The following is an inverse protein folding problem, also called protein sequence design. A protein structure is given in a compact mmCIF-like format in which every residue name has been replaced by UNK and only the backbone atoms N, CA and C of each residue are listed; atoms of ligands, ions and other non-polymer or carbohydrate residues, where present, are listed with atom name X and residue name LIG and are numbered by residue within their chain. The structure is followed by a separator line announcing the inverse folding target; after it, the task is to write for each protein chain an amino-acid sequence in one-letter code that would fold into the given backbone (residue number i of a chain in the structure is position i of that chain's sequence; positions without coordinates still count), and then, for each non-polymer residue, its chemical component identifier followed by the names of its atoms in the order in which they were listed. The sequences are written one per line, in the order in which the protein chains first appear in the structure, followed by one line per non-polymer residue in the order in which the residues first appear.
data_IF_385402825553
#
_entry.id   IF_385402825553
#
_cell.length_a   1.000
_cell.length_b   1.000
_cell.length_c   1.000
_cell.angle_alpha   90.00
_cell.angle_beta   90.00
_cell.angle_gamma   90.00
#
_symmetry.space_group_name_H-M   'P 1'
#
loop_
_entity.id
_entity.type
_entity.pdbx_description
1 polymer ?
#
# COMPACT_ATOMS: atom_id res chain seq x y z
N UNK A 1 -9.12 -6.78 -14.07
CA UNK A 1 -7.51 -6.50 -13.87
C UNK A 1 -8.30 -6.44 -12.21
N UNK A 2 -7.29 -7.05 -11.55
CA UNK A 2 -7.22 -7.32 -10.43
C UNK A 2 -5.71 -6.75 -9.81
N UNK A 3 -5.36 -5.97 -9.09
CA UNK A 3 -4.33 -5.75 -7.91
C UNK A 3 -4.44 -5.98 -6.82
N UNK A 4 -3.31 -6.58 -6.38
CA UNK A 4 -3.33 -6.56 -4.89
C UNK A 4 -2.07 -6.26 -4.52
N UNK A 5 -2.45 -5.47 -3.17
CA UNK A 5 -1.47 -4.32 -2.49
C UNK A 5 -1.41 -5.48 -0.75
N UNK A 6 -0.34 -5.79 -0.22
CA UNK A 6 0.03 -6.31 1.16
C UNK A 6 1.37 -5.90 1.79
N UNK A 7 1.49 -5.26 2.88
CA UNK A 7 2.04 -5.28 3.70
C UNK A 7 2.84 -6.60 4.70
N UNK A 8 3.78 -6.90 4.05
CA UNK A 8 3.83 -8.25 4.37
C UNK A 8 4.68 -8.61 4.85
N UNK A 9 5.39 -7.14 6.29
CA UNK A 9 6.01 -7.53 7.34
C UNK A 9 7.76 -8.47 7.24
N UNK A 10 7.89 -8.53 6.05
CA UNK A 10 9.07 -9.07 5.21
C UNK A 10 8.94 -10.14 4.86
N UNK A 11 9.29 -9.92 3.61
CA UNK A 11 8.99 -11.52 2.38
C UNK A 11 9.35 -12.70 2.65
N UNK A 12 10.67 -12.84 3.48
CA UNK A 12 11.25 -14.05 3.48
C UNK A 12 10.39 -14.54 4.66
N UNK A 13 9.60 -13.78 5.54
CA UNK A 13 8.98 -14.28 6.69
C UNK A 13 7.84 -14.90 6.09
N UNK A 14 7.20 -14.38 5.28
CA UNK A 14 5.42 -14.86 4.88
C UNK A 14 6.08 -15.68 3.61
N UNK A 15 6.70 -15.79 3.00
CA UNK A 15 7.12 -16.62 1.54
C UNK A 15 7.06 -18.05 2.62
N UNK A 16 7.45 -18.32 3.60
CA UNK A 16 7.30 -19.55 4.76
C UNK A 16 5.92 -20.33 5.23
N UNK A 17 5.24 -19.08 5.19
CA UNK A 17 4.08 -19.05 5.67
C UNK A 17 2.95 -19.61 4.41
N UNK A 18 3.36 -19.59 3.17
CA UNK A 18 2.34 -20.29 1.82
C UNK A 18 2.28 -18.54 1.53
N UNK A 19 3.08 -17.88 0.87
CA UNK A 19 2.62 -16.56 0.74
C UNK A 19 2.20 -17.13 -0.92
N UNK A 20 3.07 -17.58 -1.48
CA UNK A 20 2.93 -18.49 -2.89
C UNK A 20 1.42 -19.06 -3.67
N UNK A 21 1.08 -19.94 -2.48
CA UNK A 21 -0.33 -20.72 -2.74
C UNK A 21 -1.33 -19.47 -2.63
N UNK A 22 -1.02 -18.25 -1.42
CA UNK A 22 -2.47 -17.41 -1.25
C UNK A 22 -2.54 -16.81 -2.57
N UNK A 23 -1.00 -16.35 -3.05
CA UNK A 23 -1.27 -15.64 -4.41
C UNK A 23 -1.81 -16.07 -5.98
N UNK A 24 -1.44 -17.49 -5.78
CA UNK A 24 -1.87 -18.57 -7.06
C UNK A 24 -3.41 -18.54 -6.78
N UNK A 25 -4.22 -18.83 -5.59
CA UNK A 25 -5.73 -19.00 -5.22
C UNK A 25 -6.17 -17.33 -5.31
N UNK A 26 -5.61 -16.32 -5.28
CA UNK A 26 -6.25 -15.00 -5.73
C UNK A 26 -6.34 -14.42 -6.88
N UNK A 27 -4.86 -15.10 -7.60
CA UNK A 27 -4.57 -14.92 -8.97
C UNK A 27 -4.41 -13.40 -9.34
N UNK A 28 -4.01 -12.47 -8.83
CA UNK A 28 -4.07 -10.96 -9.07
C UNK A 28 -3.13 -11.03 -10.62
N UNK A 29 -3.45 -9.76 -11.32
CA UNK A 29 -2.09 -9.29 -12.50
C UNK A 29 -1.54 -8.25 -11.86
N UNK A 30 -1.51 -8.34 -10.72
CA UNK A 30 0.01 -7.28 -10.11
C UNK A 30 -0.38 -7.60 -8.76
N UNK A 31 0.73 -7.52 -7.85
CA UNK A 31 0.96 -7.92 -6.50
C UNK A 31 2.16 -6.86 -6.18
N UNK A 32 1.64 -6.26 -5.30
CA UNK A 32 2.18 -4.83 -4.68
C UNK A 32 2.87 -5.41 -2.82
N UNK A 33 4.00 -5.03 -2.77
CA UNK A 33 4.37 -5.75 -1.31
C UNK A 33 4.73 -4.69 -1.01
N UNK A 34 4.79 -4.11 0.64
CA UNK A 34 5.47 -3.55 1.42
C UNK A 34 6.40 -3.99 2.56
N UNK A 35 6.72 -3.12 2.95
CA UNK A 35 7.63 -4.23 4.38
C UNK A 35 8.63 -4.96 3.76
N UNK A 36 9.48 -5.26 2.83
CA UNK A 36 9.81 -6.68 2.62
C UNK A 36 10.81 -7.43 3.06
N UNK A 37 11.56 -6.09 3.72
CA UNK A 37 12.93 -6.70 4.39
C UNK A 37 13.78 -7.16 3.85
N UNK A 38 13.87 -7.16 2.40
CA UNK A 38 14.79 -8.02 1.84
C UNK A 38 15.50 -7.46 0.85
N UNK A 39 16.71 -7.53 0.25
CA UNK A 39 17.70 -7.11 -0.66
C UNK A 39 17.18 -8.13 -1.84
N UNK A 40 17.39 -7.40 -3.36
CA UNK A 40 16.91 -8.37 -4.70
C UNK A 40 17.74 -9.71 -4.96
N UNK A 41 19.12 -10.07 -4.13
CA UNK A 41 19.51 -11.11 -3.82
C UNK A 41 19.29 -12.28 -2.83
N UNK A 42 18.05 -12.04 -2.04
CA UNK A 42 17.24 -12.65 -0.95
C UNK A 42 15.66 -12.95 -1.00
N UNK A 43 15.35 -12.56 -2.88
CA UNK A 43 14.19 -12.69 -3.50
C UNK A 43 14.12 -13.60 -4.33
N UNK A 44 13.17 -14.86 -3.90
CA UNK A 44 13.02 -15.83 -5.10
C UNK A 44 11.54 -16.17 -5.54
N UNK A 45 10.89 -15.34 -6.26
CA UNK A 45 9.87 -15.49 -7.23
C UNK A 45 9.61 -16.81 -8.05
N UNK A 46 8.81 -17.42 -8.61
CA UNK A 46 8.71 -18.09 -9.72
C UNK A 46 8.30 -17.37 -10.86
N UNK A 47 8.99 -17.22 -11.77
CA UNK A 47 8.62 -16.19 -13.13
C UNK A 47 7.44 -16.50 -14.22
N UNK A 48 7.15 -18.23 -13.92
CA UNK A 48 6.30 -18.78 -14.65
C UNK A 48 4.78 -17.71 -13.85
N UNK A 49 5.10 -17.65 -12.58
CA UNK A 49 3.65 -16.60 -11.95
C UNK A 49 3.66 -15.28 -12.06
N UNK A 50 4.71 -14.69 -12.42
CA UNK A 50 5.18 -13.23 -12.59
C UNK A 50 6.24 -13.00 -13.36
N UNK A 51 6.58 -12.52 -14.61
CA UNK A 51 7.99 -12.37 -15.47
C UNK A 51 8.27 -10.42 -15.24
N UNK A 52 7.51 -10.22 -14.15
CA UNK A 52 8.32 -8.94 -14.33
C UNK A 52 8.63 -8.79 -12.40
N UNK A 53 9.36 -8.46 -12.38
CA UNK A 53 9.42 -8.28 -10.95
C UNK A 53 10.21 -6.93 -10.63
N UNK A 54 9.95 -5.93 -10.12
CA UNK A 54 10.68 -4.55 -9.49
C UNK A 54 10.53 -4.53 -7.92
N UNK A 55 11.69 -4.02 -7.78
CA UNK A 55 11.89 -4.12 -6.18
C UNK A 55 12.44 -3.11 -5.63
N UNK A 56 12.68 -2.41 -4.45
CA UNK A 56 13.06 -0.65 -4.13
C UNK A 56 13.69 -1.21 -2.90
N UNK A 57 14.71 -1.72 -2.47
CA UNK A 57 14.88 -2.15 -0.91
C UNK A 57 15.42 -0.61 -0.19
N UNK A 58 15.45 -0.95 0.96
CA UNK A 58 16.03 0.27 1.65
C UNK A 58 17.46 0.18 1.60
N UNK A 59 18.44 0.89 1.54
CA UNK A 59 19.71 1.00 2.28
C UNK A 59 20.40 0.25 3.78
N UNK A 60 19.19 0.49 4.40
CA UNK A 60 19.49 -0.35 5.74
C UNK A 60 18.95 -1.97 5.42
N UNK A 61 19.64 -2.24 5.23
CA UNK A 61 19.45 -4.10 5.43
C UNK A 61 18.48 -4.62 6.11
N UNK A 62 17.14 -5.17 5.73
CA UNK A 62 16.12 -5.60 6.93
C UNK A 62 15.47 -4.63 6.96
N UNK A 63 15.28 -3.48 6.82
CA UNK A 63 14.33 -3.06 6.84
C UNK A 63 13.85 -2.01 6.09
N UNK A 64 12.00 -1.83 5.92
CA UNK A 64 11.19 -1.64 4.81
C UNK A 64 11.28 -1.78 3.55
N UNK A 65 11.40 -1.61 2.37
CA UNK A 65 11.53 -1.80 1.18
C UNK A 65 9.87 -2.12 0.61
N UNK A 66 10.17 -1.89 -0.48
CA UNK A 66 8.71 -2.59 -1.49
C UNK A 66 8.57 -3.23 -2.76
N UNK A 67 8.20 -3.41 -3.71
CA UNK A 67 8.28 -4.65 -4.42
C UNK A 67 6.98 -4.86 -4.98
N UNK A 68 7.20 -4.65 -6.48
CA UNK A 68 5.95 -4.69 -7.74
C UNK A 68 6.33 -6.56 -8.14
N UNK A 69 5.49 -7.32 -8.08
CA UNK A 69 5.31 -8.43 -9.00
C UNK A 69 4.17 -8.23 -10.25
N UNK A 70 4.09 -8.21 -11.91
CA UNK A 70 3.34 -7.95 -12.57
C UNK A 70 3.41 -9.16 -14.00
N UNK A 71 2.23 -9.03 -13.92
CA UNK A 71 2.07 -9.76 -15.74
C UNK A 71 2.92 -9.13 -16.59
N UNK A 72 2.47 -7.79 -16.97
CA UNK A 72 2.80 -7.03 -18.13
C UNK A 72 4.38 -6.30 -17.89
N UNK A 73 4.72 -5.96 -18.99
CA UNK A 73 5.99 -5.18 -19.21
C UNK A 73 5.56 -3.38 -19.12
N UNK A 74 6.05 -2.64 -17.91
CA UNK A 74 5.80 -1.42 -17.58
C UNK A 74 6.55 -0.60 -19.25
N UNK A 75 6.14 0.61 -19.53
CA UNK A 75 7.07 1.16 -20.50
C UNK A 75 7.67 2.07 -19.52
N UNK A 76 7.80 2.49 -18.23
CA UNK A 76 8.62 3.09 -17.59
C UNK A 76 8.69 3.05 -16.37
N UNK A 77 9.83 2.71 -15.16
CA UNK A 77 9.60 2.52 -13.67
C UNK A 77 10.65 3.45 -13.02
N UNK A 78 9.53 3.86 -12.19
CA UNK A 78 10.22 4.63 -11.22
C UNK A 78 10.91 4.34 -9.82
N UNK A 79 11.54 4.94 -9.34
CA UNK A 79 11.83 4.39 -7.87
C UNK A 79 12.01 5.54 -6.80
N UNK A 80 11.31 5.60 -5.86
CA UNK A 80 11.16 6.60 -4.93
C UNK A 80 10.80 7.68 -5.32
N UNK A 81 10.25 8.84 -4.90
CA UNK A 81 9.67 10.00 -4.79
C UNK A 81 10.68 11.30 -5.61
N UNK A 82 11.64 11.07 -5.97
CA UNK A 82 12.86 11.95 -6.49
C UNK A 82 13.54 13.05 -5.75
N UNK A 83 13.17 12.50 -4.40
CA UNK A 83 14.24 13.61 -3.28
C UNK A 83 15.28 12.37 -2.68
N UNK A 84 16.36 12.53 -2.52
CA UNK A 84 17.56 11.85 -2.26
C UNK A 84 17.44 11.87 -1.16
N UNK A 85 16.88 12.28 0.13
CA UNK A 85 16.75 12.14 1.60
C UNK A 85 15.88 11.06 1.92
N UNK A 86 14.16 11.20 1.37
CA UNK A 86 13.32 10.33 1.37
C UNK A 86 13.30 9.21 0.68
N UNK A 87 13.99 9.13 -0.08
CA UNK A 87 14.05 7.86 -0.85
C UNK A 87 15.18 6.29 -0.33
N UNK A 88 15.91 6.83 0.74
CA UNK A 88 16.70 5.47 1.65
C UNK A 88 15.98 4.63 1.53
N UNK A 89 15.14 5.02 1.83
CA UNK A 89 14.04 3.50 2.87
C UNK A 89 13.05 2.64 1.92
N UNK A 90 13.34 3.06 0.30
CA UNK A 90 12.76 1.89 -0.51
C UNK A 90 11.28 1.95 -0.87
N UNK A 91 10.62 3.16 -0.09
CA UNK A 91 9.45 3.35 -0.33
C UNK A 91 8.06 3.33 -1.19
N UNK A 92 8.47 3.54 -2.29
CA UNK A 92 8.37 3.88 -3.57
C UNK A 92 8.68 3.32 -4.76
N UNK A 93 7.44 2.24 -5.65
CA UNK A 93 7.46 1.99 -7.52
C UNK A 93 6.41 2.56 -7.61
N UNK A 94 6.60 3.07 -8.76
CA UNK A 94 5.68 3.22 -9.77
C UNK A 94 5.77 2.84 -11.15
N UNK A 95 4.88 1.88 -11.76
CA UNK A 95 5.06 0.99 -12.89
C UNK A 95 3.74 2.16 -13.91
N UNK A 96 4.65 2.32 -15.03
CA UNK A 96 3.57 3.16 -16.16
C UNK A 96 3.19 2.47 -17.18
N UNK A 97 2.00 2.21 -17.28
CA UNK A 97 1.46 1.91 -19.16
C UNK A 97 1.34 2.85 -19.65
N UNK A 98 0.41 2.08 -21.25
CA UNK A 98 -0.23 3.34 -21.70
C UNK A 98 -1.21 4.13 -21.33
N UNK A 99 -2.10 3.39 -20.37
CA UNK A 99 -3.39 4.25 -20.29
C UNK A 99 -3.36 4.87 -18.81
N UNK A 100 -2.43 4.24 -17.82
CA UNK A 100 -2.67 4.00 -16.28
C UNK A 100 -1.05 4.48 -15.62
N UNK A 101 -1.17 4.52 -14.40
CA UNK A 101 0.44 4.30 -13.80
C UNK A 101 -0.36 3.48 -12.57
N UNK A 102 0.35 2.59 -12.31
CA UNK A 102 0.34 1.75 -10.89
C UNK A 102 1.33 2.29 -9.66
N UNK A 103 1.10 2.49 -8.97
CA UNK A 103 2.04 2.80 -7.61
C UNK A 103 1.78 1.99 -6.51
N UNK A 104 2.81 1.55 -6.29
CA UNK A 104 3.13 0.90 -4.43
C UNK A 104 3.41 2.08 -3.27
N UNK A 105 3.22 2.15 -2.36
CA UNK A 105 3.79 2.91 -1.42
C UNK A 105 3.69 2.33 0.23
N UNK A 106 5.32 2.11 0.64
CA UNK A 106 5.16 2.37 2.20
C UNK A 106 5.12 3.66 3.30
N UNK A 107 4.05 4.37 3.57
CA UNK A 107 4.20 5.08 3.81
C UNK A 107 5.12 5.84 5.03
N UNK A 108 6.23 6.46 5.45
CA UNK A 108 6.77 6.86 6.80
C UNK A 108 6.03 6.48 8.39
N UNK A 109 6.04 5.89 9.07
CA UNK A 109 5.14 5.94 10.39
C UNK A 109 6.05 6.70 11.20
N UNK A 110 5.07 7.39 12.01
CA UNK A 110 5.25 8.72 12.64
C UNK A 110 6.10 8.13 13.97
N UNK A 111 5.83 6.79 14.49
CA UNK A 111 6.72 6.44 15.54
C UNK A 111 6.16 6.98 16.80
N UNK A 112 6.01 6.35 18.09
CA UNK A 112 5.57 6.62 19.16
C UNK A 112 6.07 7.53 19.72
N UNK A 113 4.61 8.42 19.98
CA UNK A 113 5.09 10.05 20.39
C UNK A 113 5.22 10.79 18.96
N UNK A 114 4.73 10.78 17.87
CA UNK A 114 5.11 11.77 16.51
C UNK A 114 6.39 11.68 16.80
N UNK A 115 7.51 11.19 16.83
CA UNK A 115 8.67 11.59 16.83
C UNK A 115 9.49 11.76 15.18
N UNK A 116 8.99 11.15 14.43
CA UNK A 116 9.04 11.56 13.00
C UNK A 116 8.00 12.22 12.09
N UNK A 117 7.14 13.01 12.82
CA UNK A 117 6.07 13.77 12.37
C UNK A 117 6.70 14.57 11.78
N UNK A 118 7.70 14.96 11.48
CA UNK A 118 7.85 16.33 10.77
C UNK A 118 8.93 15.50 9.47
N UNK A 119 9.71 14.43 9.50
CA UNK A 119 9.83 13.64 8.39
C UNK A 119 8.35 13.16 7.78
N UNK A 120 7.51 12.79 8.52
CA UNK A 120 6.30 12.03 7.83
C UNK A 120 5.63 13.14 6.80
N UNK A 121 5.56 14.18 7.47
CA UNK A 121 4.85 15.27 6.71
C UNK A 121 5.09 16.00 5.43
N UNK A 122 6.72 16.02 5.42
CA UNK A 122 8.02 16.38 4.39
C UNK A 122 7.98 15.27 3.26
N UNK A 123 7.97 13.85 3.73
CA UNK A 123 7.55 12.68 2.69
C UNK A 123 6.23 12.53 1.94
N UNK A 124 5.27 13.08 3.10
CA UNK A 124 3.50 12.95 2.38
C UNK A 124 3.26 14.18 0.98
N UNK A 125 4.14 15.32 1.29
CA UNK A 125 4.29 16.35 0.75
C UNK A 125 4.77 16.15 -0.66
N UNK A 126 6.56 15.26 -0.74
CA UNK A 126 7.05 15.03 -1.71
C UNK A 126 6.28 14.12 -2.81
N UNK A 127 5.83 12.97 -1.90
CA UNK A 127 5.07 12.24 -2.01
C UNK A 127 4.07 12.61 -3.33
N UNK A 128 2.90 13.51 -2.57
CA UNK A 128 1.95 14.02 -3.26
C UNK A 128 2.23 14.79 -4.71
N UNK A 129 3.38 15.51 -4.58
CA UNK A 129 4.01 16.03 -5.77
C UNK A 129 4.26 15.30 -6.83
N UNK A 130 5.04 14.04 -6.41
CA UNK A 130 5.48 12.77 -7.10
C UNK A 130 4.60 12.10 -7.94
N UNK A 131 3.34 11.48 -7.34
CA UNK A 131 2.03 11.38 -7.80
C UNK A 131 1.39 12.24 -9.19
N UNK A 132 0.79 13.69 -8.65
CA UNK A 132 0.56 13.99 -9.47
C UNK A 132 1.48 15.11 -10.65
N UNK A 133 2.74 14.22 -10.67
CA UNK A 133 3.48 14.57 -12.13
C UNK A 133 3.16 13.53 -13.04
N UNK A 134 2.32 12.69 -12.71
CA UNK A 134 1.72 11.95 -14.16
C UNK A 134 0.58 11.94 -14.81
N UNK A 135 0.45 12.15 -15.90
CA UNK A 135 -0.22 13.33 -16.99
C UNK A 135 -1.49 11.92 -17.04
N UNK A 136 -0.91 10.51 -16.68
CA UNK A 136 -2.22 9.33 -16.92
C UNK A 136 -2.95 9.17 -15.96
N UNK A 137 -4.05 8.70 -15.51
CA UNK A 137 -4.64 8.15 -14.24
C UNK A 137 -3.81 7.24 -13.42
N UNK A 138 -3.56 7.47 -12.33
CA UNK A 138 -3.16 6.91 -11.16
C UNK A 138 -3.52 5.87 -9.97
N UNK A 139 -3.24 4.33 -10.53
CA UNK A 139 -3.70 3.76 -8.53
C UNK A 139 -2.88 3.05 -7.64
N UNK A 140 -2.40 4.37 -6.82
CA UNK A 140 -1.89 4.51 -5.65
C UNK A 140 -2.26 3.52 -4.49
N UNK A 141 -1.39 2.44 -4.11
CA UNK A 141 -1.57 1.08 -3.24
C UNK A 141 -0.72 1.43 -2.19
N UNK A 142 -1.06 0.61 -0.98
CA UNK A 142 -0.14 0.49 -0.16
C UNK A 142 -0.18 0.76 1.41
N UNK A 143 0.37 0.75 2.41
CA UNK A 143 0.23 0.89 3.64
C UNK A 143 0.50 2.65 3.75
N UNK A 144 -0.46 3.27 3.92
CA UNK A 144 -0.26 4.56 4.47
C UNK A 144 -0.04 5.38 6.03
N UNK A 145 -0.16 4.05 6.42
CA UNK A 145 -0.19 4.18 8.23
C UNK A 145 -0.68 5.19 8.50
N UNK A 146 -1.71 5.23 7.96
CA UNK A 146 -3.25 6.29 8.84
C UNK A 146 -4.16 6.04 8.44
N UNK A 147 -5.33 6.07 8.97
CA UNK A 147 -6.71 5.79 9.47
C UNK A 147 -7.28 6.80 8.79
N UNK A 148 -8.10 7.00 7.93
CA UNK A 148 -8.51 8.85 7.58
C UNK A 148 -9.69 8.80 9.03
N UNK A 149 -10.73 7.92 9.01
CA UNK A 149 -11.81 8.43 9.71
C UNK A 149 -11.77 7.52 10.75
N UNK A 150 -12.84 7.96 11.53
CA UNK A 150 -13.64 7.30 12.81
C UNK A 150 -14.08 5.68 12.50
N UNK A 151 -14.23 5.52 11.03
CA UNK A 151 -14.81 4.02 10.57
C UNK A 151 -13.78 3.40 10.52
N UNK A 152 -12.16 3.85 10.35
CA UNK A 152 -11.22 3.24 9.65
C UNK A 152 -10.35 2.97 10.97
N UNK A 153 -10.69 2.78 12.24
CA UNK A 153 -10.09 2.41 13.41
C UNK A 153 -10.97 2.10 14.62
N UNK A 154 -10.29 1.35 15.25
CA UNK A 154 -11.20 0.78 16.38
C UNK A 154 -11.18 1.50 17.31
N UNK A 155 -12.34 2.01 18.05
CA UNK A 155 -12.33 2.64 19.38
C UNK A 155 -11.82 4.60 19.07
N UNK A 156 -11.94 4.84 17.96
CA UNK A 156 -11.67 6.09 18.09
C UNK A 156 -11.27 6.81 18.90
N UNK A 157 -12.07 7.14 19.92
CA UNK A 157 -12.47 8.01 20.95
C UNK A 157 -10.66 7.77 21.55
N UNK A 158 -10.47 6.36 21.82
CA UNK A 158 -9.51 6.06 22.58
C UNK A 158 -7.55 6.12 22.04
N UNK A 159 -8.13 6.16 20.49
CA UNK A 159 -6.84 6.25 19.54
C UNK A 159 -6.88 7.42 19.13
N UNK A 160 -7.29 8.79 19.38
CA UNK A 160 -7.46 9.80 18.86
C UNK A 160 -5.81 10.50 19.32
N UNK A 161 -4.95 11.12 18.30
CA UNK A 161 -3.72 11.54 18.84
C UNK A 161 -2.97 10.65 18.63
N UNK A 162 -2.53 9.50 18.62
CA UNK A 162 -1.92 8.54 18.65
C UNK A 162 -1.58 8.33 17.20
N UNK A 163 -0.47 7.35 16.98
CA UNK A 163 0.76 7.51 16.01
C UNK A 163 -0.22 6.73 14.89
N UNK A 164 -0.67 6.84 13.34
CA UNK A 164 -1.92 6.43 12.52
C UNK A 164 -3.39 7.08 12.63
N UNK A 165 -3.18 7.94 13.42
CA UNK A 165 -4.82 8.73 13.89
C UNK A 165 -4.56 10.10 14.49
N UNK A 166 -2.93 10.34 14.16
CA UNK A 166 -3.16 12.02 14.92
C UNK A 166 -3.71 13.07 14.13
N UNK A 167 -3.99 14.14 14.18
CA UNK A 167 -4.32 14.95 13.89
C UNK A 167 -3.94 15.48 12.55
N UNK A 168 -2.57 15.64 12.70
CA UNK A 168 -1.42 15.85 11.96
C UNK A 168 -1.51 14.89 10.87
N UNK A 169 -1.43 13.57 10.83
CA UNK A 169 -1.39 12.66 9.77
C UNK A 169 -2.41 12.68 8.90
N UNK A 170 -3.73 12.92 9.91
CA UNK A 170 -4.87 12.58 9.12
C UNK A 170 -5.17 13.82 7.74
N UNK A 171 -4.75 15.37 8.49
CA UNK A 171 -4.55 16.58 7.91
C UNK A 171 -3.99 16.53 6.75
N UNK A 172 -2.46 15.98 6.99
CA UNK A 172 -2.09 15.53 5.85
C UNK A 172 -2.06 14.78 4.74
N UNK A 173 -2.76 13.46 5.12
CA UNK A 173 -3.57 12.80 3.82
C UNK A 173 -4.57 13.15 3.57
N UNK A 174 -5.58 14.04 4.51
CA UNK A 174 -7.00 14.62 3.32
C UNK A 174 -6.12 15.99 2.17
N UNK A 175 -5.26 16.64 2.72
CA UNK A 175 -4.48 17.79 2.10
C UNK A 175 -4.06 17.26 0.82
N UNK A 176 -2.85 15.94 1.09
CA UNK A 176 -2.16 15.72 0.06
C UNK A 176 -2.20 14.82 -1.13
N UNK A 177 -3.22 13.99 -0.32
CA UNK A 177 -3.64 12.34 -1.20
C UNK A 177 -5.10 12.91 -1.47
N UNK A 178 -5.87 12.68 -1.14
CA UNK A 178 -7.58 12.99 -0.65
C UNK A 178 -8.25 13.75 -1.68
N UNK A 179 -7.12 15.00 -1.51
CA UNK A 179 -7.80 16.31 -2.78
C UNK A 179 -7.53 15.85 -3.85
N UNK A 180 -6.93 14.92 -4.57
CA UNK A 180 -6.69 14.02 -6.02
C UNK A 180 -7.02 12.87 -6.30
N UNK A 181 -6.89 12.52 -5.21
CA UNK A 181 -7.47 10.86 -4.86
C UNK A 181 -8.86 10.30 -4.78
N UNK A 182 -9.20 9.23 -5.31
CA UNK A 182 -10.83 8.99 -4.12
C UNK A 182 -10.23 7.77 -3.92
N UNK A 183 -10.36 7.23 -2.32
CA UNK A 183 -10.70 5.78 -1.77
C UNK A 183 -11.60 5.18 -2.01
N UNK A 184 -10.78 3.66 -3.30
CA UNK A 184 -11.62 2.80 -4.08
C UNK A 184 -12.50 1.90 -3.08
N UNK A 185 -12.38 1.89 -1.95
CA UNK A 185 -12.97 1.17 -0.95
C UNK A 185 -14.16 1.61 -0.56
N UNK A 186 -14.17 3.38 -0.29
CA UNK A 186 -15.10 3.69 0.32
C UNK A 186 -15.99 4.31 -0.68
N UNK A 187 -15.90 3.86 -2.06
CA UNK A 187 -16.95 4.36 -3.41
C UNK A 187 -17.53 2.93 -3.27
N UNK A 188 -17.67 1.79 -2.95
CA UNK A 188 -18.11 0.88 -3.66
C UNK A 188 -18.52 0.25 -1.99
N UNK A 189 -17.76 0.81 -1.44
CA UNK A 189 -18.61 0.37 0.42
C UNK A 189 -18.26 1.32 1.55
N UNK A 190 -19.17 2.23 0.82
CA UNK A 190 -19.44 3.52 1.95
C UNK A 190 -19.07 3.71 3.25
N UNK A 191 -20.13 2.60 3.68
CA UNK A 191 -20.58 2.34 5.33
C UNK A 191 -19.90 1.28 5.86
N UNK A 192 -19.41 0.09 5.22
CA UNK A 192 -18.55 -1.02 5.63
C UNK A 192 -17.44 -0.45 7.04
N UNK A 193 -17.36 -1.41 7.79
CA UNK A 193 -16.23 -0.94 8.74
C UNK A 193 -15.46 -2.62 8.44
N UNK A 194 -14.30 -2.03 7.67
CA UNK A 194 -13.48 -3.38 7.97
C UNK A 194 -12.33 -3.15 8.14
N UNK A 195 -11.03 -3.67 8.63
CA UNK A 195 -9.61 -3.81 8.95
C UNK A 195 -9.03 -4.44 8.34
N UNK A 196 -7.81 -3.70 7.77
CA UNK A 196 -6.39 -4.52 7.25
C UNK A 196 -4.83 -4.12 8.10
N UNK A 197 -5.03 -4.03 9.36
CA UNK A 197 -4.28 -4.34 10.30
C UNK A 197 -4.62 -4.26 11.44
N UNK A 198 -3.96 -4.90 12.06
CA UNK A 198 -4.14 -5.35 13.55
C UNK A 198 -2.67 -5.75 14.35
N UNK A 199 -2.43 -5.13 15.61
CA UNK A 199 -1.49 -4.98 16.32
C UNK A 199 -1.10 -5.93 16.95
N UNK A 200 0.13 -6.60 16.74
CA UNK A 200 0.47 -8.26 17.17
C UNK A 200 0.44 -8.00 19.01
N UNK A 201 0.98 -7.04 19.77
CA UNK A 201 1.38 -6.67 20.60
C UNK A 201 -0.65 -7.29 21.59
N UNK A 202 -1.18 -6.44 20.98
CA UNK A 202 -2.33 -6.49 21.66
C UNK A 202 -3.35 -7.67 21.41
N UNK A 203 -3.14 -8.42 20.82
CA UNK A 203 -3.56 -9.47 20.00
C UNK A 203 -4.91 -9.08 19.47
N UNK A 204 -4.65 -7.93 18.75
CA UNK A 204 -5.88 -7.14 18.12
C UNK A 204 -6.68 -7.99 17.07
N UNK A 205 -6.07 -8.32 16.43
CA UNK A 205 -6.86 -9.56 15.59
C UNK A 205 -7.97 -10.43 16.16
N UNK A 206 -7.59 -11.01 17.08
CA UNK A 206 -7.96 -11.85 17.89
C UNK A 206 -9.65 -11.01 18.50
N UNK A 207 -9.21 -9.68 18.87
CA UNK A 207 -10.14 -9.18 19.42
C UNK A 207 -11.48 -8.54 18.50
N UNK A 208 -11.09 -8.47 17.25
CA UNK A 208 -11.57 -7.42 16.19
C UNK A 208 -11.03 -5.82 16.48
N UNK A 209 -9.52 -5.39 17.07
CA UNK A 209 -9.43 -4.05 17.54
C UNK A 209 -8.88 -3.99 15.99
N UNK A 210 -9.03 -3.47 14.90
CA UNK A 210 -7.86 -3.32 13.98
C UNK A 210 -7.99 -1.73 13.42
N UNK A 211 -7.00 -1.46 12.47
CA UNK A 211 -7.34 -0.38 11.65
C UNK A 211 -7.04 -0.96 10.30
N UNK A 212 -8.09 0.45 9.12
CA UNK A 212 -8.02 0.14 8.05
C UNK A 212 -6.63 1.37 7.41
N UNK A 213 -5.56 1.03 7.31
CA UNK A 213 -4.58 1.82 6.87
C UNK A 213 -3.47 1.11 5.43
N UNK A 214 -4.50 -0.05 5.08
CA UNK A 214 -4.08 -0.15 3.51
C UNK A 214 -4.74 0.55 2.67
N UNK A 215 -4.96 0.88 1.74
CA UNK A 215 -6.03 1.18 0.67
C UNK A 215 -5.04 0.84 -0.82
N UNK A 216 -6.70 1.32 -1.60
CA UNK A 216 -6.68 1.86 -3.21
C UNK A 216 -7.23 3.36 -3.23
N UNK A 217 -5.88 4.18 -3.69
CA UNK A 217 -6.33 5.15 -3.93
C UNK A 217 -6.09 5.37 -5.01
N UNK A 218 -7.47 5.76 -6.34
CA UNK A 218 -7.29 6.09 -7.55
C UNK A 218 -7.31 7.41 -7.64
N UNK A 219 -6.94 8.06 -9.66
CA UNK A 219 -7.83 8.95 -9.97
C UNK A 219 -9.44 8.91 -10.20
N UNK A 220 -9.81 10.01 -10.19
CA UNK A 220 -11.43 10.12 -10.17
C UNK A 220 -11.91 9.92 -11.63
N UNK A 221 -10.75 9.79 -12.58
CA UNK A 221 -11.69 8.58 -13.95
C UNK A 221 -11.42 7.77 -14.15
N UNK A 222 -11.36 6.94 -12.86
CA UNK A 222 -11.24 5.42 -12.72
C UNK A 222 -12.65 4.90 -11.97
N UNK A 223 -13.39 6.02 -11.70
CA UNK A 223 -14.33 5.59 -10.12
C UNK A 223 -15.51 4.84 -10.64
N UNK A 224 -15.72 4.73 -12.16
CA UNK A 224 -16.79 4.50 -12.64
C UNK A 224 -16.20 2.76 -13.36
N UNK A 225 -14.86 2.78 -12.89
CA UNK A 225 -14.17 1.63 -13.73
C UNK A 225 -14.05 0.49 -12.83
N UNK A 226 -14.77 1.25 -11.39
CA UNK A 226 -14.39 0.12 -10.12
C UNK A 226 -15.66 -0.94 -9.92
N UNK A 227 -15.07 -2.24 -10.02
CA UNK A 227 -15.59 -3.50 -9.68
C UNK A 227 -15.98 -3.52 -8.50
N UNK A 228 -14.95 -4.29 -7.53
CA UNK A 228 -14.84 -4.06 -6.32
C UNK A 228 -13.64 -3.73 -5.17
N UNK A 229 -13.49 -3.87 -3.82
CA UNK A 229 -12.46 -3.75 -3.10
C UNK A 229 -13.07 -4.65 -1.87
N UNK A 230 -11.90 -5.09 -2.01
CA UNK A 230 -11.57 -6.79 -1.19
C UNK A 230 -10.80 -6.37 -0.08
N UNK A 231 -11.01 -6.83 1.11
CA UNK A 231 -10.23 -6.64 2.12
C UNK A 231 -10.31 -8.09 2.66
N UNK A 232 -9.15 -8.66 2.89
CA UNK A 232 -9.24 -10.51 3.02
C UNK A 232 -8.84 -10.43 4.50
N UNK A 233 -9.42 -10.11 5.70
CA UNK A 233 -9.29 -9.80 6.92
C UNK A 233 -9.24 -11.67 7.26
N UNK A 234 -9.37 -12.74 6.71
CA UNK A 234 -9.30 -14.02 6.87
C UNK A 234 -7.92 -14.57 6.15
N UNK A 235 -6.97 -14.24 5.59
CA UNK A 235 -6.04 -13.89 4.96
C UNK A 235 -5.00 -14.23 6.43
N UNK A 236 -4.10 -14.67 6.79
CA UNK A 236 -3.10 -14.55 7.98
C UNK A 236 -1.44 -14.99 7.73
N UNK A 237 -0.74 -14.36 8.27
CA UNK A 237 0.61 -14.92 7.74
C UNK A 237 1.43 -13.34 8.35
N UNK A 238 0.69 -12.17 8.07
CA UNK A 238 1.06 -10.66 8.60
C UNK A 238 0.30 -9.86 9.53
N UNK A 239 0.52 -9.05 10.39
CA UNK A 239 -0.25 -8.13 11.33
C UNK A 239 -0.91 -7.45 9.91
N UNK A 240 -0.89 -7.15 8.46
CA UNK A 240 -1.66 -6.79 7.86
C UNK A 240 -2.49 -7.91 7.02
N UNK A 241 -3.48 -8.01 6.36
CA UNK A 241 -4.14 -8.41 5.47
C UNK A 241 -3.75 -7.91 3.87
N UNK A 242 -3.94 -8.78 2.82
CA UNK A 242 -4.44 -8.25 1.68
C UNK A 242 -5.55 -7.48 1.23
N UNK A 243 -5.19 -6.29 0.45
CA UNK A 243 -6.38 -5.73 0.24
C UNK A 243 -6.06 -5.56 -1.53
N UNK A 244 -7.71 -5.82 -2.12
CA UNK A 244 -7.51 -6.25 -3.73
C UNK A 244 -8.33 -5.12 -4.08
N UNK A 245 -8.01 -4.66 -5.28
CA UNK A 245 -8.29 -3.97 -6.23
C UNK A 245 -9.31 -4.55 -7.60
N UNK A 246 -9.97 -4.78 -7.92
CA UNK A 246 -10.60 -5.30 -8.86
C UNK A 246 -11.73 -4.11 -9.88
N UNK A 247 -10.95 -3.72 -10.72
CA UNK A 247 -11.25 -2.52 -12.28
C UNK A 247 -11.32 -3.07 -13.34
N UNK A 248 -11.95 -2.35 -13.78
CA UNK A 248 -12.73 -2.79 -15.40
C UNK A 248 -11.36 -1.94 -16.52
N UNK A 249 -10.51 -2.05 -16.65
CA UNK A 249 -9.10 -2.18 -17.54
C UNK A 249 -8.79 -2.75 -18.43
N UNK A 250 -8.47 -2.31 -19.66
CA UNK A 250 -7.89 -3.77 -20.44
C UNK A 250 -6.25 -3.90 -20.27
N UNK A 251 -6.28 -5.40 -20.34
CA UNK A 251 -4.79 -5.58 -19.98
C UNK A 251 -3.59 -4.57 -20.70
N UNK A 252 -2.77 -4.47 -20.37
CA UNK A 252 -1.63 -3.50 -20.81
C UNK A 252 -1.21 -4.41 -22.37
N UNK A 253 -0.74 -3.54 -23.03
CA UNK A 253 -0.19 -4.51 -24.34
C UNK A 253 1.40 -5.00 -24.15
#
# INVERSE_FOLDING_TARGET
MRLLTWNVNGLRAIMKKGFEDIIVSLDPDFVCLQEIKAMPDQVEIDPELYPYMYINPARRKGYSGTLILTRFEPLNVCYGVGVEELDQEGRTIALEYEDFVVITVYTPNAQDNLKRIDFRLAWDAAFAKFVSSFAKPVMVCGDFNVAETDKDVFDAIANEGKTGFSKEERESFAKHLRSQLDDAFRIVHPDEIKYSWWSYYSRGREKGEGWRIDYWLVSPQLDDKINDVIIYDDIYGSDHCPVELDIDLKDPA
#
